data_IF_484442401515
#
_entry.id   IF_484442401515
#
_cell.length_a   1.000
_cell.length_b   1.000
_cell.length_c   1.000
_cell.angle_alpha   90.00
_cell.angle_beta   90.00
_cell.angle_gamma   90.00
#
_symmetry.space_group_name_H-M   'P 1'
#
loop_
_entity.id
_entity.type
_entity.pdbx_description
1 polymer ?
#
# COMPACT_ATOMS: atom_id res chain seq x y z
N UNK A 1 -4.40 -11.85 -15.02
CA UNK A 1 -4.46 -10.28 -14.46
C UNK A 1 -4.92 -9.84 -14.45
N UNK A 2 -5.93 -8.88 -15.19
CA UNK A 2 -7.04 -8.94 -14.68
C UNK A 2 -7.99 -8.70 -13.55
N UNK A 3 -7.96 -9.79 -12.55
CA UNK A 3 -8.96 -9.72 -11.57
C UNK A 3 -8.38 -9.09 -10.39
N UNK A 4 -6.24 -9.55 -10.88
CA UNK A 4 -5.67 -9.08 -9.68
C UNK A 4 -5.60 -7.48 -9.59
N UNK A 5 -5.83 -7.06 -10.75
CA UNK A 5 -6.03 -5.42 -11.20
C UNK A 5 -6.84 -4.88 -10.24
N UNK A 6 -8.32 -5.51 -10.59
CA UNK A 6 -9.60 -4.79 -9.92
C UNK A 6 -9.79 -4.73 -8.78
N UNK A 7 -9.02 -6.02 -7.76
CA UNK A 7 -9.16 -6.74 -6.17
C UNK A 7 -7.61 -6.07 -5.71
N UNK A 8 -7.12 -5.12 -6.05
CA UNK A 8 -6.43 -4.38 -5.71
C UNK A 8 -6.61 -2.67 -5.86
N UNK A 9 -7.32 -2.25 -6.85
CA UNK A 9 -8.08 -1.30 -7.31
C UNK A 9 -9.01 -0.93 -5.63
N UNK A 10 -9.69 -1.99 -5.44
CA UNK A 10 -10.67 -1.61 -4.64
C UNK A 10 -10.28 -1.02 -3.57
N UNK A 11 -9.70 -1.79 -2.78
CA UNK A 11 -8.80 -1.20 -1.33
C UNK A 11 -8.03 -0.06 -1.91
N UNK A 12 -7.37 0.11 -2.73
CA UNK A 12 -6.82 1.51 -2.85
C UNK A 12 -7.61 2.59 -2.60
N UNK A 13 -9.07 2.50 -3.68
CA UNK A 13 -10.00 3.32 -4.00
C UNK A 13 -10.65 3.73 -2.38
N UNK A 14 -10.63 2.76 -1.55
CA UNK A 14 -11.09 2.63 -0.55
C UNK A 14 -10.28 3.68 0.57
N UNK A 15 -9.25 3.29 0.52
CA UNK A 15 -7.57 3.81 1.51
C UNK A 15 -8.15 5.29 0.70
N UNK A 16 -8.33 5.87 -0.66
CA UNK A 16 -8.22 7.22 -1.13
C UNK A 16 -10.03 8.37 -0.33
N UNK A 17 -10.50 7.07 -0.53
CA UNK A 17 -11.60 8.03 -0.07
C UNK A 17 -11.84 8.12 1.30
N UNK A 18 -10.93 7.02 2.57
CA UNK A 18 -11.28 7.33 3.98
C UNK A 18 -10.35 8.91 4.06
N UNK A 19 -9.45 8.97 3.16
CA UNK A 19 -8.42 10.39 3.44
C UNK A 19 -9.10 11.54 2.89
N UNK A 20 -9.95 11.71 1.97
CA UNK A 20 -11.02 12.69 1.60
C UNK A 20 -12.21 12.89 2.40
N UNK A 21 -12.72 11.35 3.02
CA UNK A 21 -13.77 11.57 4.24
C UNK A 21 -13.01 12.22 5.89
N UNK A 22 -11.45 11.80 6.00
CA UNK A 22 -11.12 12.53 7.08
C UNK A 22 -10.72 13.85 6.90
N UNK A 23 -10.79 14.62 5.52
CA UNK A 23 -10.22 16.17 5.58
C UNK A 23 -11.89 16.72 5.43
N UNK A 24 -12.60 16.07 5.27
CA UNK A 24 -14.28 16.92 5.65
C UNK A 24 -14.29 17.73 6.99
N UNK A 25 -14.15 17.06 7.66
CA UNK A 25 -14.69 18.28 9.07
C UNK A 25 -13.95 20.14 8.68
N UNK A 26 -13.04 19.62 8.41
CA UNK A 26 -12.27 21.15 7.47
C UNK A 26 -12.88 21.72 6.78
N UNK A 27 -14.08 21.31 6.11
CA UNK A 27 -14.97 22.41 5.13
C UNK A 27 -16.18 22.78 5.89
N UNK A 28 -16.47 22.39 6.82
CA UNK A 28 -17.31 22.88 8.04
C UNK A 28 -16.68 24.08 8.48
N UNK A 29 -15.42 24.79 7.94
CA UNK A 29 -15.25 26.37 8.54
C UNK A 29 -15.24 27.09 7.63
N UNK A 30 -16.51 27.68 7.47
CA UNK A 30 -17.00 28.75 6.25
C UNK A 30 -15.82 29.53 6.17
N UNK A 31 -14.67 29.73 5.79
CA UNK A 31 -14.11 30.11 5.39
C UNK A 31 -13.22 30.21 3.92
N UNK A 32 -12.97 31.44 2.78
CA UNK A 32 -13.06 31.12 1.76
C UNK A 32 -11.55 30.41 1.40
N UNK A 33 -10.72 30.27 2.04
CA UNK A 33 -9.12 29.59 2.03
C UNK A 33 -9.75 28.20 2.21
N UNK A 34 -10.17 27.00 2.58
CA UNK A 34 -10.46 25.98 2.93
C UNK A 34 -11.15 25.25 1.52
N UNK A 35 -12.12 26.22 0.51
CA UNK A 35 -12.44 25.56 -0.29
C UNK A 35 -11.93 25.47 -1.40
N UNK A 36 -10.66 25.78 -1.75
CA UNK A 36 -9.27 25.71 -2.47
C UNK A 36 -8.68 24.53 -1.93
N UNK A 37 -8.43 24.43 -0.60
CA UNK A 37 -7.92 23.24 0.03
C UNK A 37 -8.52 22.12 -0.38
N UNK A 38 -9.62 21.97 -0.44
CA UNK A 38 -10.41 20.96 -0.64
C UNK A 38 -10.72 19.88 -1.80
N UNK A 39 -10.67 21.10 -2.63
CA UNK A 39 -10.40 20.95 -4.33
C UNK A 39 -9.60 21.08 -4.27
N UNK A 40 -7.93 20.76 -3.92
CA UNK A 40 -6.59 20.38 -4.61
C UNK A 40 -6.34 19.41 -3.60
N UNK A 41 -6.92 19.22 -2.70
CA UNK A 41 -6.47 17.98 -1.97
C UNK A 41 -7.60 16.34 -3.00
N UNK A 42 -8.96 16.76 -3.44
CA UNK A 42 -9.78 15.81 -3.97
C UNK A 42 -9.05 15.67 -5.18
N UNK A 43 -8.05 16.72 -5.67
CA UNK A 43 -7.98 16.61 -7.16
C UNK A 43 -6.30 15.80 -6.96
N UNK A 44 -5.77 16.61 -6.34
CA UNK A 44 -4.24 15.45 -6.01
C UNK A 44 -4.69 13.72 -5.48
N UNK A 45 -5.74 13.71 -5.11
CA UNK A 45 -5.70 12.27 -4.42
C UNK A 45 -6.21 11.63 -5.95
N UNK A 46 -7.47 11.97 -6.45
CA UNK A 46 -7.57 11.49 -7.87
C UNK A 46 -6.16 11.30 -9.00
N UNK A 47 -5.61 12.45 -9.28
CA UNK A 47 -4.39 12.68 -10.02
C UNK A 47 -3.45 11.39 -9.52
N UNK A 48 -3.20 11.29 -7.73
CA UNK A 48 -1.99 10.85 -7.08
C UNK A 48 -2.37 9.10 -7.54
N UNK A 49 -3.39 8.89 -7.33
CA UNK A 49 -4.36 7.61 -7.54
C UNK A 49 -4.53 6.66 -8.78
N UNK A 50 -4.69 7.97 -9.51
CA UNK A 50 -4.59 7.27 -11.34
C UNK A 50 -3.04 7.80 -11.47
N UNK A 51 -2.27 8.40 -11.78
CA UNK A 51 -0.79 7.80 -11.86
C UNK A 51 -0.01 7.38 -10.70
N UNK A 52 -0.49 6.88 -9.57
CA UNK A 52 -0.05 5.58 -8.70
C UNK A 52 -0.42 4.66 -9.41
N UNK A 53 -1.40 4.21 -9.96
CA UNK A 53 -1.94 3.16 -10.19
C UNK A 53 -1.69 2.77 -11.73
N UNK A 54 -0.95 3.50 -12.57
CA UNK A 54 -0.75 3.70 -13.85
C UNK A 54 0.95 3.48 -14.49
N UNK A 55 1.67 4.54 -13.24
CA UNK A 55 2.64 4.40 -13.47
C UNK A 55 3.63 3.25 -12.25
N UNK A 56 3.03 2.56 -11.06
CA UNK A 56 3.63 1.61 -10.59
C UNK A 56 3.53 0.14 -11.51
N UNK A 57 2.45 -0.01 -12.54
CA UNK A 57 2.35 -0.87 -13.47
C UNK A 57 3.53 -0.66 -14.20
N UNK A 58 3.87 0.61 -14.89
CA UNK A 58 4.41 0.67 -16.08
C UNK A 58 5.85 0.61 -15.73
N UNK A 59 6.63 1.40 -14.05
CA UNK A 59 7.81 0.77 -13.50
C UNK A 59 8.44 -0.45 -13.03
N UNK A 60 7.25 -0.80 -13.00
CA UNK A 60 7.07 -2.56 -13.09
C UNK A 60 7.75 -3.27 -14.30
N UNK A 61 7.16 -2.99 -15.05
CA UNK A 61 7.38 -3.20 -16.34
C UNK A 61 8.12 -3.28 -17.01
N UNK A 62 9.22 -1.67 -16.59
CA UNK A 62 10.62 -1.27 -17.03
C UNK A 62 12.01 -1.83 -16.62
N UNK A 63 11.49 -2.40 -15.32
CA UNK A 63 12.70 -2.76 -14.32
C UNK A 63 12.55 -3.75 -14.92
N UNK A 64 14.14 -5.18 -15.00
CA UNK A 64 14.17 -5.62 -16.04
C UNK A 64 13.80 -6.59 -14.44
N UNK A 65 12.95 -7.81 -14.79
CA UNK A 65 12.53 -8.65 -14.16
C UNK A 65 13.43 -9.93 -13.66
N UNK A 66 14.80 -9.81 -14.28
CA UNK A 66 15.81 -10.57 -13.11
C UNK A 66 16.22 -10.01 -12.14
N UNK A 67 16.24 -8.67 -12.29
CA UNK A 67 16.55 -7.60 -10.36
C UNK A 67 15.54 -7.72 -9.71
N UNK A 68 14.08 -7.42 -10.46
CA UNK A 68 12.60 -7.77 -9.08
C UNK A 68 12.80 -9.37 -8.51
N UNK A 69 12.91 -10.34 -9.48
CA UNK A 69 13.02 -11.60 -9.02
C UNK A 69 13.89 -11.79 -8.03
N UNK A 70 15.53 -11.65 -8.22
CA UNK A 70 16.54 -11.73 -7.39
C UNK A 70 16.40 -10.96 -6.09
N UNK A 71 15.28 -9.70 -5.75
CA UNK A 71 15.09 -9.00 -4.74
C UNK A 71 13.40 -9.86 -3.84
N UNK A 72 13.01 -9.67 -4.33
CA UNK A 72 11.95 -10.38 -4.21
C UNK A 72 12.18 -11.90 -3.94
N UNK A 73 12.68 -12.62 -4.16
CA UNK A 73 13.31 -13.91 -3.84
C UNK A 73 14.24 -13.71 -2.66
N UNK A 74 15.19 -12.59 -2.15
CA UNK A 74 15.83 -12.12 -1.49
C UNK A 74 14.74 -11.66 -0.09
N UNK A 75 13.48 -10.73 -0.17
CA UNK A 75 12.65 -10.40 0.43
C UNK A 75 12.22 -12.14 1.13
N UNK A 76 11.18 -12.33 0.21
CA UNK A 76 11.05 -13.62 0.80
C UNK A 76 11.55 -14.46 1.46
N UNK A 77 12.58 -14.65 1.23
CA UNK A 77 13.52 -15.45 1.83
C UNK A 77 13.74 -15.45 3.34
N UNK A 78 14.08 -13.83 3.36
CA UNK A 78 14.72 -13.02 4.78
C UNK A 78 13.28 -13.47 5.97
N UNK A 79 12.29 -13.47 5.15
CA UNK A 79 10.36 -13.17 5.50
C UNK A 79 10.22 -14.03 6.10
N UNK A 80 10.54 -15.45 5.08
CA UNK A 80 10.59 -16.96 5.68
C UNK A 80 11.68 -17.40 7.06
N UNK A 81 12.61 -17.25 6.45
CA UNK A 81 13.38 -16.97 7.60
C UNK A 81 13.08 -16.44 9.34
N UNK A 82 12.54 -15.45 9.39
CA UNK A 82 12.11 -14.32 10.33
C UNK A 82 10.65 -15.53 10.98
N UNK A 83 10.11 -15.87 9.80
CA UNK A 83 9.08 -16.74 10.57
C UNK A 83 9.15 -18.14 11.01
N UNK A 84 10.38 -18.95 10.50
CA UNK A 84 11.13 -19.85 10.42
C UNK A 84 11.90 -19.52 12.21
N UNK A 85 12.36 -18.64 11.96
CA UNK A 85 13.01 -18.12 13.44
C UNK A 85 12.22 -18.21 14.66
N UNK A 86 10.96 -17.66 14.66
CA UNK A 86 10.17 -17.55 15.47
C UNK A 86 9.26 -18.72 15.84
N UNK A 87 9.27 -19.74 14.64
CA UNK A 87 8.84 -20.94 15.02
C UNK A 87 9.33 -21.81 16.07
N UNK A 88 11.25 -21.89 15.73
CA UNK A 88 12.02 -22.48 16.18
C UNK A 88 12.67 -21.80 17.49
N UNK A 89 11.96 -20.81 18.08
CA UNK A 89 11.92 -20.26 19.24
C UNK A 89 10.69 -20.84 19.94
N UNK A 90 9.38 -21.03 19.40
CA UNK A 90 8.23 -21.27 20.30
C UNK A 90 8.36 -22.72 20.57
N UNK A 91 9.20 -23.81 19.67
CA UNK A 91 9.21 -24.97 20.00
C UNK A 91 10.52 -25.12 21.17
N UNK A 92 11.44 -24.24 21.11
CA UNK A 92 12.09 -24.07 22.61
C UNK A 92 11.59 -24.01 23.17
N UNK A 93 10.91 -22.51 23.71
CA UNK A 93 10.41 -22.43 24.59
C UNK A 93 8.81 -23.61 25.32
N UNK A 94 8.10 -24.24 23.96
CA UNK A 94 7.35 -25.47 24.31
C UNK A 94 8.18 -26.67 25.27
N UNK A 95 9.47 -27.09 24.42
CA UNK A 95 10.40 -28.03 24.88
C UNK A 95 10.88 -27.98 26.22
N UNK A 96 11.21 -26.66 26.79
CA UNK A 96 11.71 -26.20 28.03
C UNK A 96 10.70 -26.60 29.34
N UNK A 97 9.74 -26.18 28.59
CA UNK A 97 8.03 -26.25 29.09
C UNK A 97 7.76 -27.84 29.48
N UNK A 98 8.05 -28.94 29.27
CA UNK A 98 7.72 -29.88 29.18
C UNK A 98 8.88 -31.07 29.39
#
# INVERSE_FOLDING_TARGET
>A
MRNTISNIAWPMSQAGISTVICILPIVVLQNYIPLVFVKTITLVVIWGLWHGLVLLPAFLSQIPLRLLNFNCYRVLVNARNEVTGQEMLLLDGDAIRT
#
